data_IF_780625069018
#
_entry.id   IF_780625069018
#
_cell.length_a   1.000
_cell.length_b   1.000
_cell.length_c   1.000
_cell.angle_alpha   90.00
_cell.angle_beta   90.00
_cell.angle_gamma   90.00
#
_symmetry.space_group_name_H-M   'P 1'
#
loop_
_entity.id
_entity.type
_entity.pdbx_description
1 polymer ?
#
# COMPACT_ATOMS: atom_id res chain seq x y z
N UNK A 1 30.26 -10.52 27.45
CA UNK A 1 30.21 -8.81 28.27
C UNK A 1 29.02 -8.71 28.28
N UNK A 2 28.15 -8.36 29.23
CA UNK A 2 26.61 -8.14 29.43
C UNK A 2 26.15 -6.70 28.25
N UNK A 3 25.64 -7.55 26.85
CA UNK A 3 24.87 -6.19 26.01
C UNK A 3 23.20 -5.95 26.66
N UNK A 4 23.90 -5.15 27.56
CA UNK A 4 22.12 -4.92 28.32
C UNK A 4 22.30 -3.20 28.58
N UNK A 5 21.87 -2.67 27.57
CA UNK A 5 20.37 -1.79 27.28
C UNK A 5 19.21 -2.52 26.37
N UNK A 6 18.29 -3.21 26.78
CA UNK A 6 17.14 -3.07 26.02
C UNK A 6 16.12 -1.31 26.21
N UNK A 7 16.17 -0.63 25.27
CA UNK A 7 14.71 0.27 26.16
C UNK A 7 13.78 -0.47 25.21
N UNK A 8 13.25 -1.13 26.06
CA UNK A 8 11.62 -1.95 25.53
C UNK A 8 10.90 -0.77 26.31
N UNK A 9 9.90 -0.03 25.01
CA UNK A 9 8.81 0.78 25.48
C UNK A 9 7.72 -0.30 26.06
N UNK A 10 7.62 -1.03 26.69
CA UNK A 10 6.98 -2.70 27.01
C UNK A 10 5.37 -1.84 26.92
N UNK A 11 5.40 -0.58 27.51
CA UNK A 11 4.46 0.11 28.23
C UNK A 11 3.46 0.58 26.96
N UNK A 12 4.26 0.99 25.65
CA UNK A 12 3.42 1.76 24.92
C UNK A 12 3.61 0.84 23.51
N UNK A 13 5.26 -0.20 22.84
CA UNK A 13 5.09 -0.74 21.41
C UNK A 13 5.48 -2.12 22.05
N UNK A 14 5.02 -2.79 22.77
CA UNK A 14 5.43 -4.29 22.68
C UNK A 14 5.66 -5.15 21.69
N UNK A 15 5.74 -4.40 20.61
CA UNK A 15 6.18 -5.10 19.35
C UNK A 15 7.19 -4.90 18.86
N UNK A 16 8.39 -3.88 19.26
CA UNK A 16 9.59 -2.80 18.63
C UNK A 16 10.61 -2.82 20.20
N UNK A 17 11.73 -3.30 19.43
CA UNK A 17 12.27 -3.41 20.41
C UNK A 17 13.37 -2.25 19.60
N UNK A 18 14.55 -1.80 20.30
CA UNK A 18 14.97 -0.34 19.50
C UNK A 18 16.56 -0.70 20.61
N UNK A 19 17.82 -1.01 19.66
CA UNK A 19 19.26 -0.86 20.20
C UNK A 19 20.09 0.03 20.89
N UNK A 20 21.04 0.22 21.37
CA UNK A 20 22.00 0.98 21.89
C UNK A 20 21.81 2.24 20.45
N UNK A 21 22.34 1.96 19.25
CA UNK A 21 22.57 2.39 18.05
C UNK A 21 21.32 3.05 17.45
N UNK A 22 19.87 2.66 18.07
CA UNK A 22 18.43 3.35 17.55
C UNK A 22 18.32 2.70 16.62
N UNK A 23 18.56 1.21 16.47
CA UNK A 23 17.94 0.01 15.30
C UNK A 23 17.13 -0.38 15.42
N UNK A 24 15.54 -0.66 14.79
CA UNK A 24 14.38 -0.81 15.31
C UNK A 24 14.70 -2.63 15.02
N UNK A 25 14.03 -3.35 16.06
CA UNK A 25 13.56 -4.67 15.93
C UNK A 25 12.18 -4.94 16.09
N UNK A 26 11.86 -5.29 15.30
CA UNK A 26 10.36 -5.99 15.04
C UNK A 26 10.17 -7.29 15.28
N UNK A 27 9.11 -7.50 16.85
CA UNK A 27 9.40 -7.98 17.27
C UNK A 27 8.05 -9.08 17.22
N UNK A 28 7.34 -8.17 16.75
CA UNK A 28 6.10 -9.49 16.00
C UNK A 28 6.32 -10.09 14.28
N UNK A 29 5.74 -11.13 14.10
CA UNK A 29 5.46 -11.91 13.06
C UNK A 29 5.04 -10.45 12.07
N UNK A 30 5.34 -10.29 10.57
CA UNK A 30 5.09 -9.63 9.54
C UNK A 30 4.17 -11.12 8.84
N UNK A 31 3.19 -10.97 9.22
CA UNK A 31 2.17 -12.24 8.61
C UNK A 31 1.48 -11.56 7.29
N UNK A 32 1.70 -12.17 6.44
CA UNK A 32 1.11 -11.53 5.13
C UNK A 32 0.11 -12.46 4.93
N UNK A 33 -0.83 -11.94 3.88
CA UNK A 33 -2.25 -12.92 3.05
C UNK A 33 -1.97 -12.29 1.75
N UNK A 34 -1.77 -13.38 0.77
CA UNK A 34 -1.53 -13.01 -0.61
C UNK A 34 -2.79 -12.66 -1.42
N UNK A 35 -2.55 -11.83 -2.40
CA UNK A 35 -4.48 -11.29 -2.78
C UNK A 35 -5.07 -12.23 -3.36
N UNK A 36 -6.05 -11.93 -2.95
CA UNK A 36 -7.63 -13.08 -3.42
C UNK A 36 -8.98 -12.40 -3.69
N UNK A 37 -9.28 -13.09 -4.59
CA UNK A 37 -10.87 -13.10 -4.15
C UNK A 37 -11.11 -13.52 -3.14
N UNK A 38 -12.41 -12.33 -2.30
CA UNK A 38 -12.58 -12.70 -0.78
C UNK A 38 -14.07 -13.16 -0.81
N UNK A 39 -14.53 -14.82 -0.28
CA UNK A 39 -15.95 -15.14 -0.69
C UNK A 39 -16.68 -14.68 0.23
N UNK A 40 -16.37 -13.70 1.36
CA UNK A 40 -17.46 -13.34 2.34
C UNK A 40 -17.75 -11.98 1.26
N UNK A 41 -16.83 -11.28 0.81
CA UNK A 41 -17.14 -9.82 0.48
C UNK A 41 -17.65 -9.58 -0.86
N UNK A 42 -16.80 -10.55 -1.81
CA UNK A 42 -16.75 -10.88 -3.63
C UNK A 42 -16.28 -9.82 -4.10
N UNK A 43 -14.95 -8.83 -3.19
CA UNK A 43 -13.80 -8.23 -3.38
C UNK A 43 -12.33 -8.77 -3.97
N UNK A 44 -11.80 -8.60 -5.12
CA UNK A 44 -11.23 -9.06 -5.87
C UNK A 44 -9.88 -8.13 -5.49
N UNK A 45 -8.62 -8.76 -4.94
CA UNK A 45 -7.44 -7.81 -5.01
C UNK A 45 -6.10 -8.20 -5.42
N UNK A 46 -5.12 -7.37 -6.43
CA UNK A 46 -4.33 -7.66 -6.45
C UNK A 46 -3.04 -6.83 -6.23
N UNK A 47 -1.75 -7.36 -5.94
CA UNK A 47 -0.40 -6.31 -5.62
C UNK A 47 0.08 -5.76 -7.08
N UNK A 48 0.56 -4.55 -7.21
CA UNK A 48 1.04 -3.86 -7.73
C UNK A 48 2.93 -3.56 -7.30
N UNK A 49 3.62 -3.08 -8.04
CA UNK A 49 4.55 -2.72 -7.52
C UNK A 49 4.83 -1.30 -8.45
N UNK A 50 4.46 0.10 -7.81
CA UNK A 50 4.58 1.42 -7.99
C UNK A 50 5.91 1.87 -8.22
N UNK A 51 6.37 2.06 -7.84
CA UNK A 51 8.16 2.59 -7.82
C UNK A 51 9.19 1.74 -6.95
N UNK A 52 9.69 0.49 -8.32
CA UNK A 52 10.85 -0.43 -7.27
C UNK A 52 12.06 0.30 -6.68
N UNK A 53 12.46 1.64 -7.44
CA UNK A 53 13.49 1.82 -7.24
C UNK A 53 13.11 2.40 -5.45
N UNK A 54 12.50 3.11 -5.07
CA UNK A 54 11.90 3.64 -3.30
C UNK A 54 11.40 2.12 -2.85
N UNK A 55 10.93 1.23 -3.18
CA UNK A 55 10.58 -0.33 -2.38
C UNK A 55 8.96 0.02 -2.13
N UNK A 56 8.08 1.14 -3.21
CA UNK A 56 6.80 1.34 -2.91
C UNK A 56 6.47 -0.11 -3.54
N UNK A 57 5.33 -0.62 -3.00
CA UNK A 57 4.16 -1.49 -3.78
C UNK A 57 2.70 -1.38 -3.04
N UNK A 58 2.12 -1.93 -3.91
CA UNK A 58 0.60 -1.26 -3.18
C UNK A 58 -0.17 -2.89 -3.56
N UNK A 59 -1.48 -3.09 -2.43
CA UNK A 59 -2.46 -4.11 -2.84
C UNK A 59 -4.00 -2.87 -3.53
N UNK A 60 -4.04 -3.25 -4.20
CA UNK A 60 -5.43 -3.09 -5.17
C UNK A 60 -6.83 -3.54 -4.74
N UNK A 61 -7.81 -2.75 -4.59
CA UNK A 61 -9.11 -3.97 -4.03
C UNK A 61 -10.22 -3.22 -5.30
N UNK A 62 -10.62 -4.29 -5.72
CA UNK A 62 -12.05 -3.67 -6.41
C UNK A 62 -13.18 -4.48 -6.08
N UNK A 63 -14.20 -3.71 -5.69
CA UNK A 63 -15.56 -4.02 -5.14
C UNK A 63 -16.45 -4.84 -6.20
N UNK A 64 -17.11 -5.84 -5.18
CA UNK A 64 -17.80 -7.04 -6.41
C UNK A 64 -18.78 -5.87 -7.26
N UNK A 65 -19.03 -6.23 -8.79
CA UNK A 65 -20.08 -5.81 -9.46
C UNK A 65 -19.78 -4.67 -9.87
N UNK A 66 -18.58 -4.20 -10.14
CA UNK A 66 -18.21 -3.28 -11.20
C UNK A 66 -18.85 -2.89 -12.32
N UNK A 67 -19.19 -1.70 -12.61
CA UNK A 67 -20.00 -1.43 -14.12
C UNK A 67 -18.73 -0.59 -14.78
N UNK A 68 -18.34 -0.86 -15.85
CA UNK A 68 -17.50 -0.39 -16.43
C UNK A 68 -17.57 1.22 -16.87
N UNK A 69 -18.81 0.97 -17.22
CA UNK A 69 -19.29 2.58 -17.59
C UNK A 69 -19.61 3.54 -16.03
N UNK A 70 -19.18 3.18 -14.59
CA UNK A 70 -19.55 3.97 -13.56
C UNK A 70 -18.21 4.05 -13.41
N UNK A 71 -17.63 5.87 -13.31
CA UNK A 71 -16.26 5.59 -12.41
C UNK A 71 -16.36 5.77 -10.73
N UNK A 72 -15.90 4.81 -9.83
CA UNK A 72 -15.72 4.96 -8.63
C UNK A 72 -14.95 5.63 -8.42
N UNK A 73 -15.18 6.45 -6.94
CA UNK A 73 -14.53 6.87 -6.33
C UNK A 73 -12.47 5.85 -5.76
N UNK A 74 -11.91 6.65 -5.82
CA UNK A 74 -10.34 5.83 -5.46
C UNK A 74 -10.05 6.50 -4.13
N UNK A 75 -9.86 5.50 -3.05
CA UNK A 75 -9.44 5.48 -1.94
C UNK A 75 -8.06 4.60 -1.74
N UNK A 76 -6.98 5.88 -1.16
CA UNK A 76 -5.70 5.89 -0.74
C UNK A 76 -5.32 5.53 0.54
N UNK A 77 -5.24 4.11 1.23
CA UNK A 77 -5.15 3.99 2.46
C UNK A 77 -3.56 3.52 2.74
N UNK A 78 -2.98 3.94 3.85
CA UNK A 78 -2.19 3.75 4.48
C UNK A 78 -2.28 2.78 5.46
N UNK A 79 -1.66 1.85 5.66
CA UNK A 79 -1.54 1.06 6.89
C UNK A 79 -1.30 1.94 8.13
N UNK A 80 -1.37 1.26 9.74
CA UNK A 80 -1.10 2.39 10.67
C UNK A 80 0.32 0.99 11.16
N UNK A 81 0.91 1.65 12.12
CA UNK A 81 2.08 1.45 13.11
C UNK A 81 3.14 2.67 12.56
N UNK A 82 2.60 3.60 12.75
CA UNK A 82 3.54 4.61 13.21
C UNK A 82 5.37 4.82 11.48
N UNK A 83 4.72 4.26 11.18
CA UNK A 83 5.54 4.13 10.02
C UNK A 83 6.93 3.15 10.77
N UNK A 84 6.97 2.02 11.56
CA UNK A 84 8.19 1.17 12.03
C UNK A 84 7.39 0.06 11.90
N UNK A 85 6.06 -0.24 11.80
CA UNK A 85 5.21 -1.55 11.70
C UNK A 85 4.52 -1.68 10.74
N UNK A 86 3.68 -2.98 10.47
CA UNK A 86 2.73 -3.26 9.61
C UNK A 86 3.19 -3.17 8.15
N UNK A 87 2.26 -3.89 7.34
CA UNK A 87 2.31 -3.83 5.95
C UNK A 87 1.02 -3.95 5.39
N UNK A 88 0.77 -3.16 3.95
CA UNK A 88 -0.59 -3.62 3.52
C UNK A 88 -1.14 -5.02 3.23
N UNK A 89 0.11 -5.55 3.03
CA UNK A 89 -0.60 -7.45 3.07
C UNK A 89 -0.84 -7.60 4.75
N UNK A 90 -1.19 -7.35 5.25
CA UNK A 90 -1.34 -7.55 6.92
C UNK A 90 -3.00 -8.56 6.75
N UNK A 91 -2.60 -9.69 7.52
CA UNK A 91 -4.24 -9.99 7.27
C UNK A 91 -5.12 -8.59 7.91
N UNK A 92 -4.89 -8.19 9.07
CA UNK A 92 -6.07 -7.37 9.78
C UNK A 92 -6.34 -5.84 8.61
N UNK A 93 -5.79 -5.42 7.96
CA UNK A 93 -5.77 -4.00 6.99
C UNK A 93 -6.61 -4.86 5.68
N UNK A 94 -5.92 -5.99 5.23
CA UNK A 94 -6.74 -6.85 4.65
C UNK A 94 -8.24 -7.25 4.35
N UNK A 95 -8.40 -8.06 5.63
CA UNK A 95 -9.64 -8.23 6.29
C UNK A 95 -10.59 -6.43 6.29
N UNK A 96 -10.46 -5.27 6.92
CA UNK A 96 -10.87 -4.36 7.04
C UNK A 96 -11.21 -3.59 5.32
N UNK A 97 -10.04 -4.18 4.67
CA UNK A 97 -10.27 -2.76 3.54
C UNK A 97 -10.96 -3.81 2.54
N UNK A 98 -11.70 -5.57 2.67
CA UNK A 98 -12.66 -5.81 2.00
C UNK A 98 -13.72 -5.57 2.59
N UNK A 99 -14.11 -5.28 3.21
CA UNK A 99 -14.93 -4.81 4.39
C UNK A 99 -15.09 -3.63 3.31
N UNK A 100 -14.35 -2.47 3.39
CA UNK A 100 -14.71 -0.87 3.77
C UNK A 100 -14.94 -1.05 1.83
N UNK A 101 -14.25 -1.60 1.05
CA UNK A 101 -14.78 -1.64 0.05
C UNK A 101 -15.79 -2.28 -0.55
N UNK A 102 -16.44 -3.11 0.31
CA UNK A 102 -17.73 -3.76 -0.32
C UNK A 102 -18.62 -2.92 -0.12
N UNK A 103 -18.48 -2.15 0.99
CA UNK A 103 -19.69 -1.62 2.03
C UNK A 103 -19.79 0.13 0.92
N UNK A 104 -18.44 0.26 0.87
CA UNK A 104 -18.91 1.70 -0.15
C UNK A 104 -18.96 1.43 -1.25
N UNK A 105 -18.30 0.96 -2.05
CA UNK A 105 -18.01 0.90 -3.42
C UNK A 105 -17.52 1.47 -4.29
N UNK A 106 -15.98 1.42 -3.56
CA UNK A 106 -14.78 2.10 -3.80
C UNK A 106 -13.72 1.22 -4.17
N UNK A 107 -12.71 2.01 -5.07
CA UNK A 107 -11.26 0.95 -5.59
C UNK A 107 -10.26 1.93 -4.56
N UNK A 108 -9.99 0.43 -3.36
CA UNK A 108 -8.82 0.77 -2.43
C UNK A 108 -7.47 0.46 -3.50
N UNK A 109 -6.51 1.70 -3.05
CA UNK A 109 -5.19 1.87 -2.70
C UNK A 109 -4.47 1.62 -1.63
N UNK A 110 -4.33 0.31 -1.08
CA UNK A 110 -3.45 0.32 -0.07
C UNK A 110 -2.06 0.37 0.01
N UNK A 111 -1.05 1.19 0.43
CA UNK A 111 0.28 1.67 0.13
C UNK A 111 0.94 0.60 0.67
N UNK A 112 2.15 -0.08 0.21
CA UNK A 112 3.13 -1.10 1.39
C UNK A 112 4.63 -0.08 1.01
N UNK A 113 4.27 1.20 1.90
CA UNK A 113 5.75 2.03 1.98
C UNK A 113 6.60 1.66 2.72
N UNK A 114 8.03 2.32 2.62
CA UNK A 114 9.30 1.84 3.28
C UNK A 114 9.04 1.75 4.80
N UNK A 115 9.17 0.85 5.62
CA UNK A 115 9.40 1.32 7.15
C UNK A 115 10.85 1.81 7.93
N UNK A 116 10.50 2.64 8.84
CA UNK A 116 11.77 3.38 9.25
C UNK A 116 13.02 2.14 9.68
N UNK A 117 14.26 2.33 9.55
CA UNK A 117 15.57 1.12 9.78
C UNK A 117 15.31 1.89 11.49
N UNK A 118 15.75 2.85 11.82
CA UNK A 118 16.20 3.49 13.11
C UNK A 118 15.13 4.34 13.92
N UNK A 119 15.27 5.21 14.61
CA UNK A 119 14.60 6.66 15.40
C UNK A 119 15.92 7.44 15.93
N UNK A 120 15.58 8.42 15.63
CA UNK A 120 14.52 9.12 14.84
C UNK A 120 15.13 8.98 13.23
N UNK A 121 14.06 8.31 12.33
CA UNK A 121 14.07 8.35 10.93
C UNK A 121 13.34 9.69 9.99
N UNK A 122 14.02 10.83 9.69
CA UNK A 122 13.26 11.67 8.81
C UNK A 122 12.67 11.23 7.69
N UNK A 123 13.30 10.53 7.13
CA UNK A 123 12.56 9.73 5.61
C UNK A 123 11.18 9.16 5.85
N UNK A 124 10.84 8.43 6.67
CA UNK A 124 9.54 7.77 6.96
C UNK A 124 8.65 9.04 6.73
N UNK A 125 8.43 10.26 7.11
CA UNK A 125 7.62 11.41 7.13
C UNK A 125 7.74 11.80 6.12
N UNK A 126 9.02 12.36 5.46
CA UNK A 126 9.13 12.77 4.01
C UNK A 126 8.66 11.85 2.83
N UNK A 127 8.89 11.02 3.18
CA UNK A 127 7.86 9.68 2.57
C UNK A 127 6.20 9.88 2.25
N UNK A 128 5.87 9.85 3.29
CA UNK A 128 4.82 10.63 3.33
C UNK A 128 3.46 11.70 3.11
N UNK A 129 4.86 12.95 3.46
CA UNK A 129 4.26 13.86 2.78
C UNK A 129 4.77 14.23 1.59
N UNK A 130 6.16 13.67 0.67
CA UNK A 130 6.59 13.45 -0.53
C UNK A 130 5.16 13.10 -1.54
N UNK A 131 4.63 11.81 -1.02
CA UNK A 131 3.60 11.19 -1.97
C UNK A 131 2.02 12.24 -1.55
N UNK A 132 1.38 12.90 -0.70
CA UNK A 132 0.79 13.44 -0.94
C UNK A 132 1.37 14.61 -1.39
N UNK A 133 2.11 15.19 -1.71
CA UNK A 133 2.89 16.13 -2.58
C UNK A 133 2.63 15.75 -4.25
N UNK A 134 2.30 14.66 -4.17
CA UNK A 134 2.47 14.08 -5.73
C UNK A 134 1.08 13.77 -5.74
N UNK A 135 0.22 13.38 -5.03
CA UNK A 135 -1.18 13.88 -5.28
C UNK A 135 -1.61 15.02 -5.11
N UNK A 136 -1.22 15.58 -4.29
CA UNK A 136 -1.99 17.50 -4.51
C UNK A 136 -1.32 18.15 -6.34
N UNK A 137 -0.06 17.95 -6.54
CA UNK A 137 0.57 17.88 -7.42
C UNK A 137 -0.70 17.33 -8.92
N UNK A 138 -1.15 16.52 -8.86
CA UNK A 138 -1.83 15.64 -9.93
C UNK A 138 -1.24 14.95 -10.82
N UNK A 139 0.16 14.26 -10.27
CA UNK A 139 0.52 13.45 -11.04
C UNK A 139 0.90 12.04 -10.37
N UNK A 140 -0.02 11.69 -9.61
CA UNK A 140 -0.57 10.50 -9.07
C UNK A 140 -1.63 9.62 -9.73
N UNK A 141 -1.84 10.06 -10.40
CA UNK A 141 -3.31 9.00 -10.76
C UNK A 141 -3.15 7.82 -11.68
N UNK A 142 -3.70 6.52 -10.47
CA UNK A 142 -3.37 5.56 -11.06
C UNK A 142 -4.46 5.43 -12.75
N UNK A 143 -3.81 4.51 -13.44
CA UNK A 143 -4.82 4.74 -14.69
C UNK A 143 -5.89 3.35 -14.30
N UNK A 144 -7.45 3.70 -14.13
CA UNK A 144 -8.47 2.71 -13.95
C UNK A 144 -8.90 1.87 -15.32
N UNK A 145 -7.90 1.60 -15.95
CA UNK A 145 -7.85 1.50 -16.99
C UNK A 145 -7.07 -0.17 -16.56
N UNK A 146 -7.62 -0.96 -16.17
CA UNK A 146 -7.33 -2.64 -15.99
C UNK A 146 -8.72 -3.06 -16.55
N UNK A 147 -7.46 -2.88 -17.94
CA UNK A 147 -7.91 -3.55 -19.04
C UNK A 147 -7.04 -4.95 -19.44
N UNK A 148 -7.53 -6.13 -19.40
CA UNK A 148 -6.81 -7.47 -19.40
C UNK A 148 -5.51 -7.19 -20.03
N UNK A 149 -4.11 -7.79 -20.04
CA UNK A 149 -3.24 -7.47 -20.71
C UNK A 149 -2.14 -6.46 -20.73
N UNK A 150 -0.85 -6.51 -20.11
CA UNK A 150 0.28 -6.34 -20.60
C UNK A 150 0.76 -4.63 -20.33
N UNK A 151 2.06 -4.27 -19.38
CA UNK A 151 2.35 -3.53 -19.28
C UNK A 151 2.88 -2.24 -20.26
N UNK A 152 2.69 -0.99 -19.95
CA UNK A 152 3.25 -0.09 -20.38
C UNK A 152 3.19 1.34 -19.44
N UNK A 153 4.49 1.88 -19.25
CA UNK A 153 4.77 3.32 -18.71
C UNK A 153 4.13 4.28 -20.28
N UNK A 154 3.68 4.99 -19.85
CA UNK A 154 3.77 6.73 -20.67
C UNK A 154 3.38 7.69 -19.94
N UNK A 155 4.46 8.66 -19.70
CA UNK A 155 4.15 10.26 -19.68
C UNK A 155 3.43 10.92 -20.50
N UNK A 156 2.45 11.89 -20.38
CA UNK A 156 1.78 13.13 -21.03
C UNK A 156 2.77 13.46 -21.73
N UNK A 157 2.16 13.47 -23.17
CA UNK A 157 1.27 14.03 -24.14
C UNK A 157 1.53 13.34 -25.49
N UNK A 158 0.40 13.48 -26.39
CA UNK A 158 -0.15 13.39 -27.47
C UNK A 158 0.52 12.23 -28.79
N UNK A 159 -0.30 11.08 -29.25
CA UNK A 159 -0.20 10.96 -30.42
C UNK A 159 -1.20 10.30 -30.35
N UNK A 160 -1.88 10.29 -31.78
CA UNK A 160 -3.11 9.42 -32.31
C UNK A 160 -3.66 8.43 -32.19
N UNK A 161 -4.78 7.93 -32.04
CA UNK A 161 -5.52 6.50 -32.65
C UNK A 161 -4.95 6.07 -33.20
N UNK A 162 -4.19 4.40 -33.45
CA UNK A 162 -4.38 3.81 -34.36
C UNK A 162 -4.91 2.44 -34.06
N UNK A 163 -6.11 1.95 -34.76
CA UNK A 163 -6.68 0.84 -34.92
C UNK A 163 -5.96 -0.64 -35.07
N UNK A 164 -6.42 -1.73 -34.55
CA UNK A 164 -5.92 -2.59 -35.39
C UNK A 164 -6.45 -3.82 -34.61
N UNK A 165 -7.14 -5.01 -34.54
CA UNK A 165 -7.63 -6.19 -34.43
C UNK A 165 -7.19 -7.09 -33.47
N UNK A 166 -8.27 -7.94 -33.12
CA UNK A 166 -8.25 -9.16 -32.11
C UNK A 166 -7.85 -9.61 -30.77
N UNK A 167 -9.02 -10.24 -29.86
CA UNK A 167 -9.01 -10.67 -28.76
C UNK A 167 -9.23 -9.25 -27.62
#
# INVERSE_FOLDING_TARGET
MADEVLHSLPQFFPSIAVDKDGQIQRLYSQDVVPPSLDPATGVQSKDVEIAPGINLSARIYLPPNTNPTIKLPLLFYYHSGCFIIGSAFSPCYHNHLNHLVAQANVVAVSLNYRLAPRIPDPGCVRGFMAFHQMERRGKGGVDQRIRRSEACVFRRRRAKCVEDDEF
#
